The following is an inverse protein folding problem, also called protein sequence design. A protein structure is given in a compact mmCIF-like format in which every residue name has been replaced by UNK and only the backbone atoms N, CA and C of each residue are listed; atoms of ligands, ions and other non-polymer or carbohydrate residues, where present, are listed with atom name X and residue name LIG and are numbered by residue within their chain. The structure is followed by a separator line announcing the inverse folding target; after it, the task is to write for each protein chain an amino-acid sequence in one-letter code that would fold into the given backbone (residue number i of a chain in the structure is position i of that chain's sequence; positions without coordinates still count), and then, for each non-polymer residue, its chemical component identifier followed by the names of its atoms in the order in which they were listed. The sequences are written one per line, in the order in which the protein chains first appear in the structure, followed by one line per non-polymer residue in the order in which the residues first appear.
data_IF_653559244113
#
_entry.id   IF_653559244113
#
_cell.length_a   1.000
_cell.length_b   1.000
_cell.length_c   1.000
_cell.angle_alpha   90.00
_cell.angle_beta   90.00
_cell.angle_gamma   90.00
#
_symmetry.space_group_name_H-M   'P 1'
#
loop_
_entity.id
_entity.type
_entity.pdbx_description
1 polymer ?
#
# COMPACT_ATOMS: atom_id res chain seq x y z
N UNK A 1 7.89 24.52 -25.73
CA UNK A 1 7.69 23.08 -26.01
C UNK A 1 8.00 21.67 -25.59
N UNK A 2 7.49 21.89 -23.71
CA UNK A 2 7.55 20.93 -22.87
C UNK A 2 6.49 20.24 -22.97
N UNK A 3 5.55 20.58 -23.93
CA UNK A 3 4.05 20.03 -23.42
C UNK A 3 4.02 18.49 -24.03
N UNK A 4 4.89 18.07 -25.18
CA UNK A 4 4.77 17.11 -26.07
C UNK A 4 5.27 16.18 -24.88
N UNK A 5 6.19 16.20 -24.25
CA UNK A 5 7.14 15.17 -23.60
C UNK A 5 6.85 14.85 -22.14
N UNK A 6 6.03 15.88 -21.56
CA UNK A 6 5.32 15.36 -20.25
C UNK A 6 3.96 14.26 -20.59
N UNK A 7 3.65 14.70 -21.97
CA UNK A 7 2.23 13.85 -22.30
C UNK A 7 3.16 12.51 -22.51
N UNK A 8 3.90 12.25 -23.45
CA UNK A 8 4.48 11.07 -23.64
C UNK A 8 4.69 10.29 -22.46
N UNK A 9 5.47 11.29 -21.70
CA UNK A 9 5.57 9.98 -19.82
C UNK A 9 4.73 10.06 -19.67
N UNK A 10 3.82 10.62 -19.23
CA UNK A 10 2.34 9.95 -18.87
C UNK A 10 1.47 9.05 -19.92
N UNK A 11 1.50 8.89 -21.05
CA UNK A 11 0.96 7.43 -21.66
C UNK A 11 2.08 6.24 -21.66
N UNK A 12 3.14 6.87 -21.45
CA UNK A 12 3.94 5.34 -21.13
C UNK A 12 4.10 4.77 -19.84
N UNK A 13 3.98 5.73 -18.54
CA UNK A 13 3.46 5.13 -17.53
C UNK A 13 2.09 4.72 -17.56
N UNK A 14 1.30 5.12 -18.02
CA UNK A 14 -0.23 4.82 -18.39
C UNK A 14 -0.16 3.33 -18.70
N UNK A 15 0.54 3.24 -19.72
CA UNK A 15 0.63 1.80 -20.47
C UNK A 15 1.46 0.96 -19.14
N UNK A 16 1.99 1.32 -18.91
CA UNK A 16 2.73 0.24 -17.87
C UNK A 16 2.18 0.23 -16.35
N UNK A 17 1.47 1.34 -16.41
CA UNK A 17 0.22 0.69 -15.17
C UNK A 17 -0.71 -0.24 -15.90
N UNK A 18 -1.39 0.03 -16.55
CA UNK A 18 -2.21 -1.07 -17.66
C UNK A 18 -1.22 -2.55 -17.47
N UNK A 19 -0.49 -2.82 -17.82
CA UNK A 19 0.59 -3.86 -17.29
C UNK A 19 0.67 -4.77 -16.32
N UNK A 20 0.79 -3.64 -15.29
CA UNK A 20 0.51 -3.89 -14.01
C UNK A 20 -1.00 -4.55 -13.05
N UNK A 21 -1.97 -3.75 -13.62
CA UNK A 21 -3.39 -3.73 -13.50
C UNK A 21 -3.54 -5.35 -13.91
N UNK A 22 -2.87 -6.54 -15.11
CA UNK A 22 -3.18 -7.23 -15.51
C UNK A 22 -2.64 -8.13 -14.50
N UNK A 23 -2.84 -8.53 -13.42
CA UNK A 23 -2.38 -9.59 -12.24
C UNK A 23 -1.59 -10.74 -12.58
N UNK A 24 -2.08 -11.23 -13.58
CA UNK A 24 -0.84 -12.65 -14.31
C UNK A 24 0.67 -12.18 -14.93
N UNK A 25 0.85 -10.99 -15.00
CA UNK A 25 1.75 -9.87 -15.50
C UNK A 25 2.76 -10.00 -14.61
N UNK A 26 2.00 -9.52 -13.51
CA UNK A 26 3.59 -9.39 -12.60
C UNK A 26 4.36 -10.57 -11.83
N UNK A 27 3.58 -11.66 -12.26
CA UNK A 27 3.93 -12.83 -12.03
C UNK A 27 5.34 -12.98 -12.95
N UNK A 28 5.39 -12.85 -14.23
CA UNK A 28 6.16 -12.71 -15.01
C UNK A 28 7.31 -12.39 -15.49
N UNK A 29 8.49 -12.99 -16.23
CA UNK A 29 9.48 -12.05 -16.11
C UNK A 29 9.67 -10.54 -17.08
N UNK A 30 8.93 -10.67 -17.46
CA UNK A 30 8.90 -9.40 -18.41
C UNK A 30 8.64 -8.06 -17.15
N UNK A 31 7.90 -8.58 -16.13
CA UNK A 31 8.00 -7.71 -14.62
C UNK A 31 9.25 -7.24 -14.10
N UNK A 32 10.19 -8.28 -14.47
CA UNK A 32 11.43 -7.92 -13.92
C UNK A 32 12.07 -6.87 -14.38
N UNK A 33 11.81 -6.17 -15.64
CA UNK A 33 12.16 -5.27 -16.20
C UNK A 33 11.26 -4.05 -15.77
N UNK A 34 10.15 -4.13 -15.52
CA UNK A 34 9.04 -2.85 -15.37
C UNK A 34 9.22 -2.41 -13.85
N UNK A 35 9.45 -3.59 -12.58
CA UNK A 35 10.16 -2.54 -11.47
C UNK A 35 10.59 -2.19 -10.79
N UNK A 36 12.00 -1.76 -11.64
CA UNK A 36 12.94 -0.74 -11.65
C UNK A 36 11.87 0.57 -11.72
N UNK A 37 11.52 0.49 -13.14
CA UNK A 37 10.84 1.75 -13.75
C UNK A 37 9.51 2.31 -12.12
N UNK A 38 8.81 1.50 -11.74
CA UNK A 38 7.90 1.41 -10.72
C UNK A 38 8.75 1.83 -9.63
N UNK A 39 9.73 1.85 -9.43
CA UNK A 39 10.46 2.02 -8.06
C UNK A 39 11.16 3.50 -8.33
N UNK A 40 11.14 4.17 -9.46
CA UNK A 40 11.77 5.54 -9.77
C UNK A 40 10.89 6.66 -9.77
N UNK A 41 9.49 6.04 -10.20
CA UNK A 41 8.24 6.79 -10.85
C UNK A 41 7.52 6.74 -8.81
N UNK A 42 7.82 6.47 -7.86
CA UNK A 42 7.42 6.13 -6.55
C UNK A 42 7.79 7.43 -6.13
N UNK A 43 8.87 8.11 -6.25
CA UNK A 43 9.43 9.42 -6.01
C UNK A 43 9.48 10.42 -7.27
N UNK A 44 8.37 10.37 -8.13
CA UNK A 44 8.37 11.46 -9.04
C UNK A 44 8.08 12.84 -8.66
N UNK A 45 8.13 14.10 -9.29
CA UNK A 45 8.03 15.28 -8.77
C UNK A 45 6.55 15.43 -9.52
N UNK A 46 5.49 14.29 -10.36
CA UNK A 46 4.40 14.37 -10.54
C UNK A 46 3.72 13.92 -9.71
N UNK A 47 2.39 14.37 -8.65
CA UNK A 47 1.74 13.94 -7.84
C UNK A 47 0.87 12.71 -8.11
N UNK A 48 0.55 13.10 -9.83
CA UNK A 48 -0.29 11.96 -10.30
C UNK A 48 0.40 10.84 -10.80
N UNK A 49 1.43 10.81 -11.14
CA UNK A 49 2.10 10.14 -11.43
C UNK A 49 2.77 8.80 -10.21
N UNK A 50 3.17 9.72 -9.20
CA UNK A 50 3.36 8.82 -7.39
C UNK A 50 1.71 8.34 -7.32
N UNK A 51 0.78 8.95 -7.36
CA UNK A 51 -0.83 7.91 -7.23
C UNK A 51 -0.92 6.66 -8.11
N UNK A 52 -0.33 7.11 -9.57
CA UNK A 52 -0.87 5.80 -10.54
C UNK A 52 -0.15 5.03 -9.95
N UNK A 53 0.97 4.93 -9.37
CA UNK A 53 2.29 3.58 -8.90
C UNK A 53 2.02 3.38 -7.72
N UNK A 54 1.47 4.44 -6.72
CA UNK A 54 0.53 3.94 -5.52
C UNK A 54 -0.49 2.85 -5.73
N UNK A 55 -0.98 3.48 -6.85
CA UNK A 55 -2.19 2.37 -7.10
C UNK A 55 -1.76 1.07 -7.71
N UNK A 56 -0.62 1.05 -8.60
CA UNK A 56 0.38 -0.12 -9.18
C UNK A 56 0.22 -0.94 -7.92
N UNK A 57 1.15 -0.77 -6.89
CA UNK A 57 1.42 -1.19 -5.86
C UNK A 57 0.70 -1.67 -5.14
N UNK A 58 -1.02 -1.18 -5.01
CA UNK A 58 -1.84 -1.83 -4.24
C UNK A 58 -2.24 -2.95 -5.30
N UNK A 59 -2.60 -2.47 -6.50
CA UNK A 59 -2.92 -3.55 -7.41
C UNK A 59 -2.08 -5.00 -7.42
N UNK A 60 -0.62 -4.57 -7.32
CA UNK A 60 0.81 -5.94 -6.80
C UNK A 60 -0.16 -6.85 -6.05
N UNK A 61 0.09 -6.17 -4.75
CA UNK A 61 -0.02 -6.74 -3.72
C UNK A 61 -1.54 -7.25 -3.40
N UNK A 62 -3.09 -7.14 -4.43
CA UNK A 62 -3.97 -7.94 -4.39
C UNK A 62 -3.87 -9.30 -4.73
N UNK A 63 -2.80 -9.82 -5.18
CA UNK A 63 -2.77 -11.33 -5.43
C UNK A 63 -1.76 -11.86 -4.60
N UNK A 64 -1.95 -13.47 -4.52
CA UNK A 64 -0.56 -13.87 -3.46
C UNK A 64 1.02 -14.25 -4.77
N UNK A 65 0.41 -14.18 -5.79
CA UNK A 65 1.87 -14.32 -6.78
C UNK A 65 2.63 -12.60 -6.57
N UNK A 66 1.33 -11.56 -6.73
CA UNK A 66 2.06 -10.72 -6.58
C UNK A 66 2.38 -9.78 -5.35
N UNK A 67 1.82 -10.92 -4.38
CA UNK A 67 2.60 -10.22 -2.96
C UNK A 67 4.64 -10.81 -3.03
N UNK A 68 4.50 -12.01 -3.53
CA UNK A 68 5.75 -12.28 -3.76
C UNK A 68 6.61 -11.37 -4.63
N UNK A 69 5.93 -11.21 -5.52
CA UNK A 69 6.82 -10.28 -6.61
C UNK A 69 6.97 -9.17 -6.02
N UNK A 70 6.09 -8.34 -5.01
CA UNK A 70 6.55 -6.87 -4.14
C UNK A 70 7.79 -7.19 -3.14
N UNK A 71 8.18 -8.25 -2.43
CA UNK A 71 8.95 -9.19 -1.44
C UNK A 71 9.94 -9.28 -2.56
N UNK A 72 10.43 -9.96 -3.84
CA UNK A 72 11.34 -10.09 -4.08
C UNK A 72 11.88 -8.72 -4.92
N UNK A 73 10.92 -7.99 -5.67
CA UNK A 73 11.76 -6.87 -5.69
C UNK A 73 12.23 -5.26 -4.76
N UNK A 74 11.61 -6.08 -3.19
CA UNK A 74 11.95 -4.87 -2.59
C UNK A 74 11.06 -3.95 -2.47
N UNK A 75 10.21 -3.93 -2.56
CA UNK A 75 9.19 -2.51 -2.72
C UNK A 75 8.60 -1.74 -1.57
N UNK A 76 9.22 -2.37 -0.23
CA UNK A 76 8.23 -2.03 1.42
C UNK A 76 9.14 -0.69 0.92
N UNK A 77 10.58 -0.20 1.06
CA UNK A 77 11.18 1.01 0.84
C UNK A 77 10.60 1.96 0.17
N UNK A 78 9.83 1.63 -0.42
CA UNK A 78 9.41 2.61 -1.59
C UNK A 78 7.88 3.24 -0.78
N UNK A 79 6.50 2.01 -0.39
CA UNK A 79 5.33 1.99 -0.18
C UNK A 79 5.58 2.82 1.51
N UNK A 80 6.33 2.56 2.20
CA UNK A 80 6.45 3.08 3.40
C UNK A 80 6.98 4.59 3.28
N UNK A 81 7.80 4.86 2.47
CA UNK A 81 8.23 6.17 2.36
C UNK A 81 6.95 6.94 1.47
N UNK A 82 6.07 6.28 0.62
CA UNK A 82 4.77 6.46 -0.10
C UNK A 82 3.97 7.13 1.39
N UNK A 83 3.59 6.38 2.49
CA UNK A 83 3.04 6.91 3.92
C UNK A 83 2.89 8.45 4.44
N UNK A 84 4.05 9.08 4.25
CA UNK A 84 4.49 10.32 4.33
C UNK A 84 4.38 11.12 3.02
N UNK A 85 3.51 10.65 1.68
CA UNK A 85 3.56 12.00 0.75
C UNK A 85 2.83 12.68 1.13
N UNK A 86 2.74 13.70 0.26
CA UNK A 86 1.65 15.34 1.10
C UNK A 86 0.08 14.74 0.41
N UNK A 87 0.29 14.50 -1.25
CA UNK A 87 -1.05 13.56 -1.56
C UNK A 87 -1.62 12.33 -0.13
N UNK A 88 -2.94 12.89 -0.05
CA UNK A 88 -3.76 11.89 0.65
C UNK A 88 -4.01 10.65 0.02
N UNK A 89 -4.58 10.75 -1.66
CA UNK A 89 -4.84 9.68 -2.04
C UNK A 89 -3.46 8.79 -2.57
N UNK A 90 -2.47 9.20 -2.40
CA UNK A 90 -1.31 8.63 -2.48
C UNK A 90 -0.99 7.42 -1.19
N UNK A 91 -0.96 8.54 -0.09
CA UNK A 91 -0.88 7.53 1.42
C UNK A 91 -1.70 6.74 1.19
N UNK A 92 -3.22 6.75 1.24
CA UNK A 92 -4.03 5.53 1.29
C UNK A 92 -3.83 4.90 0.45
N UNK A 93 -3.57 4.71 -0.89
CA UNK A 93 -2.85 3.34 -1.74
C UNK A 93 -2.09 2.92 -1.16
N UNK A 94 -0.61 3.56 -0.64
CA UNK A 94 0.41 3.05 0.15
C UNK A 94 -0.36 2.32 1.38
N UNK A 95 -1.19 2.60 1.93
CA UNK A 95 -2.07 2.32 3.14
C UNK A 95 -2.57 0.65 2.80
N UNK A 96 -3.51 0.65 1.56
CA UNK A 96 -3.99 -0.41 1.11
C UNK A 96 -3.22 -1.03 0.88
N UNK A 97 -1.53 -1.37 0.03
CA UNK A 97 -0.63 -2.48 -0.31
C UNK A 97 -0.17 -3.11 0.50
N UNK A 98 0.55 -1.83 1.42
CA UNK A 98 0.84 -2.48 2.86
C UNK A 98 0.23 -3.32 4.16
N UNK A 99 -1.39 -2.83 4.30
CA UNK A 99 -2.23 -4.03 5.04
C UNK A 99 -2.52 -5.23 3.70
N UNK A 100 -2.23 -5.46 2.75
CA UNK A 100 -2.50 -6.58 2.06
C UNK A 100 -1.15 -7.25 2.22
N UNK A 101 -0.10 -6.89 2.41
CA UNK A 101 1.06 -7.87 2.83
C UNK A 101 1.28 -8.49 4.16
N UNK A 102 0.31 -7.57 4.89
CA UNK A 102 0.55 -7.79 6.25
C UNK A 102 -0.68 -9.20 6.69
N UNK A 103 -1.79 -8.68 5.96
CA UNK A 103 -2.83 -10.40 5.45
C UNK A 103 -2.34 -11.80 5.15
N UNK A 104 -0.70 -11.98 4.76
CA UNK A 104 0.01 -12.65 4.29
C UNK A 104 1.10 -13.23 5.24
N UNK A 105 0.79 -14.53 6.10
CA UNK A 105 1.45 -14.62 6.83
C UNK A 105 2.91 -14.93 6.71
N UNK A 106 3.50 -15.72 5.58
CA UNK A 106 4.34 -15.55 5.08
C UNK A 106 5.66 -14.31 4.69
N UNK A 107 4.70 -13.37 4.68
CA UNK A 107 5.48 -12.19 4.56
C UNK A 107 5.85 -11.07 5.95
N UNK A 108 5.23 -11.83 7.12
CA UNK A 108 5.33 -10.74 8.31
C UNK A 108 6.90 -10.92 9.20
N UNK A 109 7.54 -12.17 8.96
CA UNK A 109 7.91 -12.35 10.14
C UNK A 109 10.01 -12.30 9.40
N UNK A 110 9.58 -11.82 8.42
CA UNK A 110 11.32 -12.06 7.93
C UNK A 110 11.86 -10.66 7.24
N UNK A 111 10.82 -10.18 7.13
CA UNK A 111 11.52 -9.09 6.20
C UNK A 111 10.94 -7.54 6.66
N UNK A 112 9.47 -7.70 6.62
CA UNK A 112 8.62 -6.33 6.99
C UNK A 112 8.83 -5.67 8.21
N UNK A 113 9.04 -6.70 9.16
CA UNK A 113 9.43 -6.31 10.87
C UNK A 113 10.65 -5.53 11.08
N UNK A 114 12.08 -5.83 10.85
CA UNK A 114 12.99 -5.45 10.59
C UNK A 114 12.95 -4.30 10.03
N UNK A 115 12.05 -3.74 8.73
CA UNK A 115 12.10 -2.53 7.44
C UNK A 115 11.67 -1.39 7.90
N UNK A 116 10.00 -1.99 8.82
CA UNK A 116 8.99 -1.29 9.53
C UNK A 116 9.57 -0.67 10.75
N UNK A 117 10.67 -1.16 11.64
CA UNK A 117 10.96 -0.72 12.40
C UNK A 117 12.23 -0.16 12.20
N UNK A 118 12.82 0.58 11.40
CA UNK A 118 14.51 1.02 11.13
C UNK A 118 13.37 2.19 10.20
N UNK A 119 11.98 2.13 10.05
CA UNK A 119 11.55 3.33 8.84
C UNK A 119 11.51 4.28 10.22
N UNK A 120 12.00 5.66 9.79
CA UNK A 120 11.90 6.95 10.81
C UNK A 120 10.66 7.55 10.95
N UNK A 121 9.56 6.99 10.26
CA UNK A 121 8.14 7.24 10.96
C UNK A 121 8.06 6.69 12.08
N UNK A 122 8.23 5.34 12.50
CA UNK A 122 8.30 4.40 13.81
C UNK A 122 9.16 4.91 14.64
N UNK A 123 10.48 5.19 14.15
CA UNK A 123 11.91 5.93 15.21
C UNK A 123 11.16 7.21 15.77
N UNK A 124 10.20 7.92 15.53
CA UNK A 124 9.74 9.16 16.18
C UNK A 124 8.76 8.85 17.33
N UNK A 125 7.96 8.12 17.00
CA UNK A 125 6.93 7.04 18.24
C UNK A 125 7.88 6.45 19.21
N UNK A 126 8.70 7.00 19.78
CA UNK A 126 8.87 6.48 21.34
C UNK A 126 7.70 6.11 22.29
N UNK A 127 7.22 4.26 21.82
CA UNK A 127 7.04 3.76 23.27
C UNK A 127 6.11 2.52 22.27
N UNK A 128 7.12 1.88 21.58
CA UNK A 128 6.92 0.59 21.19
C UNK A 128 6.13 -0.29 22.74
N UNK A 129 5.33 0.23 23.39
CA UNK A 129 4.27 -0.95 23.80
C UNK A 129 4.39 -2.03 22.74
N UNK A 130 4.97 -3.59 23.31
CA UNK A 130 4.65 -5.03 21.77
C UNK A 130 3.31 -5.08 21.15
N UNK A 131 3.48 -4.69 20.52
CA UNK A 131 1.77 -4.98 19.67
C UNK A 131 1.94 -6.40 19.88
N UNK A 132 1.04 -6.52 20.73
CA UNK A 132 0.10 -8.23 20.70
C UNK A 132 -0.49 -7.70 19.16
N UNK A 133 -0.64 -8.06 18.43
CA UNK A 133 -1.31 -7.23 17.44
C UNK A 133 -2.83 -8.48 17.12
N UNK A 134 -3.01 -9.43 17.99
CA UNK A 134 -4.06 -10.06 17.85
C UNK A 134 -5.40 -9.06 18.39
N UNK A 135 -5.28 -8.25 19.90
CA UNK A 135 -6.03 -8.15 20.49
C UNK A 135 -6.91 -6.36 19.78
N UNK A 136 -6.02 -5.70 19.38
CA UNK A 136 -6.25 -4.29 19.08
C UNK A 136 -7.30 -4.50 17.73
N UNK A 137 -7.17 -5.73 16.53
CA UNK A 137 -7.83 -5.64 15.87
C UNK A 137 -9.47 -5.77 16.00
N UNK A 138 -9.38 -6.87 17.39
CA UNK A 138 -10.93 -7.27 18.10
C UNK A 138 -11.65 -5.90 19.07
N UNK A 139 -10.70 -5.15 19.27
CA UNK A 139 -10.67 -4.08 19.89
C UNK A 139 -11.86 -2.88 18.92
N UNK A 140 -11.10 -3.18 18.19
CA UNK A 140 -11.56 -2.13 16.44
C UNK A 140 -13.14 -2.87 16.43
N UNK A 141 -13.50 -3.65 15.87
CA UNK A 141 -14.60 -4.31 15.60
C UNK A 141 -15.34 -4.61 16.88
N UNK A 142 -14.95 -4.66 18.23
CA UNK A 142 -15.98 -4.76 19.26
C UNK A 142 -16.89 -3.28 19.47
N UNK A 143 -15.71 -2.07 19.36
CA UNK A 143 -16.25 -0.80 19.25
C UNK A 143 -17.30 -0.23 18.31
N UNK A 144 -16.99 -1.22 16.95
CA UNK A 144 -17.73 -0.79 16.07
C UNK A 144 -19.20 -1.91 16.37
N UNK A 145 -19.16 -2.98 16.97
CA UNK A 145 -20.17 -3.69 17.17
C UNK A 145 -21.10 -3.23 18.13
N UNK A 146 -20.32 -2.47 18.96
CA UNK A 146 -21.10 -1.94 20.42
C UNK A 146 -22.08 -0.54 19.74
N UNK A 147 -21.49 0.33 18.64
CA UNK A 147 -21.60 1.53 17.98
C UNK A 147 -22.97 0.99 17.63
N UNK A 148 -22.55 0.14 16.79
CA UNK A 148 -24.18 -0.25 15.66
C UNK A 148 -25.74 -1.06 16.72
N UNK A 149 -25.24 -1.54 17.80
CA UNK A 149 -25.96 -2.07 18.77
C UNK A 149 -26.56 -0.81 19.59
N UNK A 150 -25.47 -0.04 19.95
CA UNK A 150 -26.29 0.90 20.55
C UNK A 150 -27.33 1.85 19.69
N UNK A 151 -27.21 2.12 18.39
CA UNK A 151 -27.62 2.88 17.13
C UNK A 151 -29.09 2.01 17.21
N UNK A 152 -28.93 0.66 16.89
CA UNK A 152 -30.10 -0.22 16.98
C UNK A 152 -31.43 -0.37 18.09
N UNK A 153 -30.32 -0.06 19.15
CA UNK A 153 -31.77 -0.06 20.21
C UNK A 153 -32.36 1.16 20.46
N UNK A 154 -31.51 2.45 20.21
CA UNK A 154 -31.86 3.71 20.21
C UNK A 154 -33.24 3.83 19.17
N UNK A 155 -33.26 3.21 18.01
CA UNK A 155 -34.65 2.87 17.06
C UNK A 155 -36.08 2.46 17.54
N UNK A 156 -35.55 1.66 18.86
CA UNK A 156 -36.62 0.95 19.16
C UNK A 156 -37.48 1.03 20.33
N UNK A 157 -36.69 2.49 20.84
CA UNK A 157 -37.46 2.85 22.44
C UNK A 157 -38.05 4.27 21.73
N UNK A 158 -38.77 4.70 20.40
CA UNK A 158 -39.00 5.49 19.67
C UNK A 158 -40.09 5.19 19.04
N UNK A 159 -40.71 3.76 19.59
CA UNK A 159 -42.04 3.12 19.26
C UNK A 159 -42.70 2.58 20.29
#
# INVERSE_FOLDING_TARGET
MQSGEVNERRRAVQSLCDFVFDSRRVASKEFNGIAPILKDLCDDSDPGLRLNVSKCLAAITATAAGRRAFDQHGFYSEALGMLTDESEEVRRAANVALRRLVISPSALFSDLFPKVAEHPLFAEQGELETLSCTSGILSFEEKKRQSDEKQRNSLLLDQ
#
